data_IF_281339272364
#
_entry.id   IF_281339272364
#
_cell.length_a   1.000
_cell.length_b   1.000
_cell.length_c   1.000
_cell.angle_alpha   90.00
_cell.angle_beta   90.00
_cell.angle_gamma   90.00
#
_symmetry.space_group_name_H-M   'P 1'
#
loop_
_entity.id
_entity.type
_entity.pdbx_description
1 polymer ?
2 non-polymer ?
3 non-polymer ?
4 water ?
#
# COMPACT_ATOMS: atom_id res chain seq x y z
N UNK A 3 -23.75 29.20 9.74
CA UNK A 3 -24.58 29.07 8.51
C UNK A 3 -25.03 27.63 8.28
N UNK A 4 -25.17 27.25 7.02
CA UNK A 4 -25.60 25.90 6.64
C UNK A 4 -24.62 24.82 7.10
N UNK A 5 -25.18 23.74 7.63
CA UNK A 5 -24.37 22.63 8.11
C UNK A 5 -24.57 21.41 7.21
N UNK A 6 -23.45 20.79 6.80
CA UNK A 6 -23.52 19.62 5.95
C UNK A 6 -24.03 18.44 6.77
N UNK A 7 -24.61 17.43 6.11
CA UNK A 7 -25.12 16.27 6.85
C UNK A 7 -23.98 15.61 7.63
N UNK A 8 -24.25 15.29 8.90
CA UNK A 8 -23.25 14.67 9.77
C UNK A 8 -23.71 13.30 10.23
N UNK A 9 -22.80 12.33 10.18
CA UNK A 9 -23.12 10.97 10.58
C UNK A 9 -23.35 10.88 12.10
N UNK A 10 -24.14 9.90 12.51
CA UNK A 10 -24.46 9.69 13.92
C UNK A 10 -23.24 9.33 14.75
N UNK A 11 -23.37 9.40 16.07
CA UNK A 11 -22.27 9.08 16.95
C UNK A 11 -21.26 10.20 17.08
N UNK A 12 -20.00 9.84 17.35
CA UNK A 12 -18.97 10.86 17.48
C UNK A 12 -19.18 11.74 18.69
N UNK A 13 -19.61 11.14 19.79
CA UNK A 13 -19.86 11.87 21.02
C UNK A 13 -18.65 11.83 21.94
N UNK A 14 -17.54 11.27 21.44
CA UNK A 14 -16.32 11.18 22.23
C UNK A 14 -15.58 12.51 22.21
N UNK A 15 -14.55 12.63 23.05
CA UNK A 15 -13.78 13.86 23.15
C UNK A 15 -13.37 14.47 21.80
N UNK A 16 -12.85 13.64 20.90
CA UNK A 16 -12.43 14.12 19.59
C UNK A 16 -13.40 13.74 18.48
N UNK A 17 -14.69 13.75 18.81
CA UNK A 17 -15.72 13.43 17.83
C UNK A 17 -15.69 11.98 17.37
N UNK A 18 -15.56 11.78 16.06
CA UNK A 18 -15.52 10.43 15.53
C UNK A 18 -14.10 9.87 15.47
N UNK A 19 -13.13 10.62 15.99
CA UNK A 19 -11.74 10.18 15.97
C UNK A 19 -11.52 8.80 16.57
N UNK A 20 -12.05 8.57 17.76
CA UNK A 20 -11.87 7.29 18.42
C UNK A 20 -12.44 6.13 17.62
N UNK A 21 -13.60 6.34 16.99
CA UNK A 21 -14.21 5.29 16.19
C UNK A 21 -13.35 5.07 14.93
N UNK A 22 -12.82 6.16 14.39
CA UNK A 22 -11.98 6.06 13.20
C UNK A 22 -10.73 5.23 13.52
N UNK A 23 -10.24 5.34 14.75
CA UNK A 23 -9.05 4.60 15.21
C UNK A 23 -9.34 3.13 15.53
N UNK A 24 -10.60 2.75 15.55
CA UNK A 24 -10.95 1.38 15.89
C UNK A 24 -11.65 0.63 14.75
N UNK A 25 -12.54 1.34 14.05
CA UNK A 25 -13.27 0.73 12.95
C UNK A 25 -13.59 1.78 11.91
N UNK A 26 -12.57 2.26 11.20
CA UNK A 26 -12.76 3.29 10.17
C UNK A 26 -13.68 2.89 9.03
N UNK A 27 -13.61 1.64 8.59
CA UNK A 27 -14.47 1.22 7.50
C UNK A 27 -15.94 1.25 7.93
N UNK A 28 -16.23 0.77 9.14
CA UNK A 28 -17.60 0.80 9.63
C UNK A 28 -18.14 2.21 9.74
N UNK A 29 -17.27 3.13 10.17
CA UNK A 29 -17.65 4.54 10.29
C UNK A 29 -17.97 5.11 8.91
N UNK A 30 -17.08 4.89 7.95
CA UNK A 30 -17.30 5.41 6.61
C UNK A 30 -18.53 4.82 5.94
N UNK A 31 -18.81 3.55 6.24
CA UNK A 31 -19.98 2.91 5.64
C UNK A 31 -21.24 3.51 6.26
N UNK A 32 -21.19 3.83 7.56
CA UNK A 32 -22.37 4.42 8.20
C UNK A 32 -22.64 5.80 7.65
N UNK A 33 -21.58 6.52 7.27
CA UNK A 33 -21.73 7.84 6.69
C UNK A 33 -22.55 7.72 5.40
N UNK A 34 -22.17 6.75 4.56
CA UNK A 34 -22.89 6.54 3.31
C UNK A 34 -24.30 5.99 3.53
N UNK A 35 -24.45 5.03 4.45
CA UNK A 35 -25.77 4.46 4.71
C UNK A 35 -26.78 5.49 5.21
N UNK A 36 -26.33 6.37 6.09
CA UNK A 36 -27.21 7.38 6.66
C UNK A 36 -27.41 8.65 5.81
N UNK A 37 -26.34 9.11 5.17
CA UNK A 37 -26.39 10.36 4.42
C UNK A 37 -26.30 10.32 2.91
N UNK A 38 -25.76 9.26 2.33
CA UNK A 38 -25.66 9.19 0.88
C UNK A 38 -24.27 9.45 0.34
N UNK A 39 -24.20 10.02 -0.86
CA UNK A 39 -22.94 10.29 -1.53
C UNK A 39 -22.08 11.38 -0.92
N UNK A 40 -22.69 12.25 -0.11
CA UNK A 40 -21.96 13.33 0.53
C UNK A 40 -22.34 13.40 2.01
N UNK A 41 -21.39 13.06 2.88
CA UNK A 41 -21.67 13.11 4.30
C UNK A 41 -20.42 13.46 5.06
N UNK A 42 -20.57 13.87 6.32
CA UNK A 42 -19.39 14.24 7.09
C UNK A 42 -19.25 13.51 8.41
N UNK A 43 -18.03 13.48 8.93
CA UNK A 43 -17.74 12.93 10.24
C UNK A 43 -16.70 13.87 10.81
N UNK A 44 -16.58 13.93 12.13
CA UNK A 44 -15.63 14.83 12.76
C UNK A 44 -14.36 14.11 13.19
N UNK A 45 -13.25 14.58 12.65
CA UNK A 45 -11.94 14.02 12.97
C UNK A 45 -11.27 15.09 13.82
N UNK A 46 -11.48 15.01 15.14
CA UNK A 46 -10.93 15.98 16.07
C UNK A 46 -11.51 17.34 15.73
N UNK A 47 -10.65 18.32 15.45
CA UNK A 47 -11.14 19.65 15.11
C UNK A 47 -11.28 19.85 13.62
N UNK A 48 -11.37 18.75 12.88
CA UNK A 48 -11.50 18.81 11.43
C UNK A 48 -12.72 18.07 10.92
N UNK A 49 -13.51 18.74 10.08
CA UNK A 49 -14.68 18.12 9.49
C UNK A 49 -14.20 17.44 8.21
N UNK A 50 -14.55 16.17 8.04
CA UNK A 50 -14.16 15.43 6.85
C UNK A 50 -15.41 15.24 6.00
N UNK A 51 -15.36 15.73 4.77
CA UNK A 51 -16.49 15.58 3.85
C UNK A 51 -16.20 14.31 3.06
N UNK A 52 -16.90 13.23 3.41
CA UNK A 52 -16.69 11.95 2.75
C UNK A 52 -17.58 11.80 1.54
N UNK A 53 -16.94 11.68 0.37
CA UNK A 53 -17.65 11.50 -0.89
C UNK A 53 -17.64 10.03 -1.29
N UNK A 54 -18.73 9.57 -1.88
CA UNK A 54 -18.80 8.18 -2.34
C UNK A 54 -19.75 8.09 -3.54
N UNK A 55 -19.61 7.04 -4.32
CA UNK A 55 -20.46 6.89 -5.48
C UNK A 55 -19.79 7.50 -6.70
N UNK A 56 -20.21 7.08 -7.89
CA UNK A 56 -19.62 7.57 -9.12
C UNK A 56 -19.60 9.08 -9.30
N UNK A 57 -20.76 9.71 -9.13
CA UNK A 57 -20.86 11.16 -9.31
C UNK A 57 -19.91 11.95 -8.41
N UNK A 58 -19.98 11.71 -7.10
CA UNK A 58 -19.13 12.42 -6.16
C UNK A 58 -17.65 12.07 -6.36
N UNK A 59 -17.36 10.79 -6.62
CA UNK A 59 -15.99 10.38 -6.83
C UNK A 59 -15.39 11.03 -8.08
N UNK A 60 -16.21 11.21 -9.12
CA UNK A 60 -15.71 11.83 -10.34
C UNK A 60 -15.21 13.23 -10.02
N UNK A 61 -15.97 13.96 -9.21
CA UNK A 61 -15.55 15.30 -8.82
C UNK A 61 -14.21 15.23 -8.09
N UNK A 62 -14.11 14.31 -7.13
CA UNK A 62 -12.91 14.13 -6.34
C UNK A 62 -11.67 13.80 -7.18
N UNK A 63 -11.79 12.84 -8.07
CA UNK A 63 -10.64 12.41 -8.88
C UNK A 63 -10.29 13.26 -10.10
N UNK A 64 -11.23 14.07 -10.57
CA UNK A 64 -10.94 14.91 -11.73
C UNK A 64 -10.40 16.27 -11.28
N UNK A 65 -10.41 16.50 -9.97
CA UNK A 65 -9.93 17.75 -9.40
C UNK A 65 -8.41 17.82 -9.32
N UNK A 66 -7.85 18.91 -9.82
CA UNK A 66 -6.40 19.08 -9.78
C UNK A 66 -5.97 19.72 -8.48
N UNK A 67 -4.66 19.80 -8.26
CA UNK A 67 -4.13 20.39 -7.03
C UNK A 67 -4.66 21.80 -6.79
N UNK A 68 -5.22 22.41 -7.84
CA UNK A 68 -5.77 23.75 -7.74
C UNK A 68 -7.09 23.80 -6.98
N UNK A 69 -7.82 22.69 -7.01
CA UNK A 69 -9.11 22.61 -6.32
C UNK A 69 -9.00 21.82 -5.01
N UNK A 70 -8.44 20.62 -5.10
CA UNK A 70 -8.25 19.76 -3.93
C UNK A 70 -6.77 19.43 -3.81
N UNK A 71 -6.14 19.88 -2.73
CA UNK A 71 -4.73 19.66 -2.51
C UNK A 71 -4.44 18.56 -1.49
N UNK A 72 -3.46 17.70 -1.81
CA UNK A 72 -3.10 16.61 -0.91
C UNK A 72 -1.89 16.99 -0.06
N UNK A 73 -1.29 18.13 -0.37
CA UNK A 73 -0.11 18.62 0.33
C UNK A 73 -0.11 18.48 1.85
N UNK A 74 -1.17 18.95 2.50
CA UNK A 74 -1.25 18.87 3.96
C UNK A 74 -2.41 18.02 4.46
N UNK A 75 -2.76 16.99 3.70
CA UNK A 75 -3.86 16.11 4.07
C UNK A 75 -3.42 14.94 4.95
N UNK A 76 -2.11 14.71 5.03
CA UNK A 76 -1.59 13.60 5.82
C UNK A 76 -0.49 14.06 6.80
N UNK A 77 -0.89 14.69 7.92
CA UNK A 77 0.07 15.18 8.91
C UNK A 77 0.93 14.11 9.57
N UNK A 78 0.51 12.85 9.50
CA UNK A 78 1.27 11.77 10.11
C UNK A 78 2.56 11.45 9.37
N UNK A 79 2.71 11.98 8.16
CA UNK A 79 3.92 11.70 7.38
C UNK A 79 5.09 12.64 7.65
N UNK A 80 4.80 13.83 8.16
CA UNK A 80 5.85 14.81 8.43
C UNK A 80 6.99 14.29 9.30
N UNK A 81 6.66 13.67 10.45
CA UNK A 81 7.70 13.13 11.34
C UNK A 81 8.44 11.92 10.77
N UNK A 82 7.79 11.25 9.81
CA UNK A 82 8.38 10.08 9.19
C UNK A 82 9.41 10.45 8.14
N UNK A 83 9.05 11.36 7.24
CA UNK A 83 10.00 11.79 6.22
C UNK A 83 11.08 12.65 6.87
N UNK A 84 10.67 13.47 7.82
CA UNK A 84 11.61 14.34 8.50
C UNK A 84 11.90 15.59 7.70
N UNK A 105 9.93 5.35 -12.43
CA UNK A 105 9.46 4.13 -13.07
C UNK A 105 9.34 4.29 -14.58
N UNK A 106 10.10 3.49 -15.32
CA UNK A 106 10.08 3.54 -16.77
C UNK A 106 9.86 2.15 -17.32
N UNK A 107 8.95 2.02 -18.27
CA UNK A 107 8.66 0.73 -18.87
C UNK A 107 9.89 -0.03 -19.31
N UNK A 108 10.86 0.69 -19.86
CA UNK A 108 12.10 0.08 -20.34
C UNK A 108 12.89 -0.59 -19.21
N UNK A 109 12.76 -0.06 -18.00
CA UNK A 109 13.46 -0.61 -16.84
C UNK A 109 12.63 -1.70 -16.16
N UNK A 110 11.36 -1.80 -16.53
CA UNK A 110 10.47 -2.78 -15.92
C UNK A 110 10.98 -4.22 -16.03
N UNK A 111 11.50 -4.60 -17.19
CA UNK A 111 12.01 -5.94 -17.36
C UNK A 111 13.12 -6.19 -16.34
N UNK A 112 14.01 -5.21 -16.19
CA UNK A 112 15.10 -5.34 -15.23
C UNK A 112 14.56 -5.49 -13.81
N UNK A 113 13.52 -4.72 -13.48
CA UNK A 113 12.95 -4.80 -12.15
C UNK A 113 12.31 -6.15 -11.91
N UNK A 114 11.66 -6.70 -12.94
CA UNK A 114 11.03 -8.01 -12.79
C UNK A 114 12.10 -9.06 -12.44
N UNK A 115 13.25 -8.97 -13.10
CA UNK A 115 14.34 -9.91 -12.83
C UNK A 115 14.86 -9.71 -11.41
N UNK A 116 14.95 -8.45 -10.98
CA UNK A 116 15.41 -8.12 -9.65
C UNK A 116 14.46 -8.69 -8.61
N UNK A 117 13.16 -8.51 -8.84
CA UNK A 117 12.18 -9.02 -7.91
C UNK A 117 12.25 -10.54 -7.82
N UNK A 118 12.40 -11.21 -8.95
CA UNK A 118 12.52 -12.67 -8.94
C UNK A 118 13.71 -13.07 -8.05
N UNK A 119 14.84 -12.40 -8.24
CA UNK A 119 16.02 -12.70 -7.45
C UNK A 119 15.77 -12.49 -5.97
N UNK A 120 15.11 -11.39 -5.62
CA UNK A 120 14.84 -11.11 -4.22
C UNK A 120 13.93 -12.17 -3.59
N UNK A 121 12.95 -12.65 -4.35
CA UNK A 121 12.05 -13.67 -3.81
C UNK A 121 12.82 -14.97 -3.59
N UNK A 122 13.64 -15.35 -4.57
CA UNK A 122 14.41 -16.58 -4.41
C UNK A 122 15.34 -16.46 -3.20
N UNK A 123 15.90 -15.28 -2.97
CA UNK A 123 16.78 -15.10 -1.82
C UNK A 123 16.00 -15.24 -0.51
N UNK A 124 14.78 -14.71 -0.49
CA UNK A 124 13.93 -14.79 0.70
C UNK A 124 13.48 -16.21 1.05
N UNK A 125 13.34 -17.07 0.05
CA UNK A 125 12.89 -18.45 0.31
C UNK A 125 14.03 -19.47 0.24
N UNK A 126 15.25 -18.98 0.08
CA UNK A 126 16.42 -19.85 -0.04
C UNK A 126 16.60 -20.82 1.13
N UNK A 127 16.18 -20.41 2.33
CA UNK A 127 16.34 -21.26 3.50
C UNK A 127 15.05 -21.98 3.93
N UNK A 128 14.02 -21.93 3.09
CA UNK A 128 12.75 -22.57 3.40
C UNK A 128 12.83 -24.08 3.51
N UNK A 129 13.63 -24.70 2.66
CA UNK A 129 13.74 -26.15 2.70
C UNK A 129 12.51 -26.86 2.16
N UNK A 130 12.26 -28.06 2.66
CA UNK A 130 11.14 -28.88 2.20
C UNK A 130 9.76 -28.43 2.68
N UNK A 131 9.68 -28.02 3.94
CA UNK A 131 8.41 -27.60 4.50
C UNK A 131 8.63 -26.69 5.70
N UNK A 132 7.60 -25.95 6.07
CA UNK A 132 7.73 -25.06 7.19
C UNK A 132 6.52 -24.17 7.34
N UNK A 133 6.63 -23.20 8.23
CA UNK A 133 5.55 -22.28 8.49
C UNK A 133 6.06 -20.85 8.49
N UNK A 134 5.25 -19.93 7.99
CA UNK A 134 5.65 -18.53 7.95
C UNK A 134 4.51 -17.64 8.38
N UNK A 135 4.84 -16.43 8.81
CA UNK A 135 3.84 -15.44 9.19
C UNK A 135 3.84 -14.47 8.00
N UNK A 136 2.68 -14.30 7.37
CA UNK A 136 2.58 -13.44 6.20
C UNK A 136 3.03 -12.02 6.38
N UNK A 137 2.70 -11.41 7.50
CA UNK A 137 3.11 -10.02 7.73
C UNK A 137 4.63 -9.94 7.78
N UNK A 138 5.24 -10.81 8.58
CA UNK A 138 6.69 -10.82 8.70
C UNK A 138 7.38 -11.09 7.35
N UNK A 139 6.89 -12.08 6.64
CA UNK A 139 7.49 -12.45 5.35
C UNK A 139 7.37 -11.38 4.27
N UNK A 140 6.16 -10.93 3.97
CA UNK A 140 6.01 -9.94 2.92
C UNK A 140 6.51 -8.55 3.29
N UNK A 141 6.50 -8.20 4.57
CA UNK A 141 7.01 -6.89 4.96
C UNK A 141 8.50 -6.86 4.66
N UNK A 142 9.21 -7.93 5.02
CA UNK A 142 10.65 -7.98 4.78
C UNK A 142 10.95 -8.08 3.27
N UNK A 143 10.24 -8.96 2.58
CA UNK A 143 10.45 -9.13 1.14
C UNK A 143 10.31 -7.83 0.37
N UNK A 144 9.26 -7.08 0.66
CA UNK A 144 9.01 -5.82 -0.06
C UNK A 144 10.01 -4.73 0.29
N UNK A 145 10.71 -4.88 1.41
CA UNK A 145 11.73 -3.90 1.77
C UNK A 145 12.88 -4.15 0.78
N UNK A 146 13.16 -5.42 0.52
CA UNK A 146 14.24 -5.79 -0.38
C UNK A 146 13.91 -5.49 -1.85
N UNK A 147 12.68 -5.75 -2.27
CA UNK A 147 12.33 -5.47 -3.66
C UNK A 147 12.33 -3.96 -3.90
N UNK A 148 11.74 -3.21 -2.97
CA UNK A 148 11.68 -1.75 -3.10
C UNK A 148 13.06 -1.11 -3.12
N UNK A 149 13.89 -1.46 -2.12
CA UNK A 149 15.22 -0.88 -2.04
C UNK A 149 16.08 -1.25 -3.26
N UNK A 150 16.02 -2.51 -3.68
CA UNK A 150 16.82 -2.94 -4.82
C UNK A 150 16.40 -2.25 -6.12
N UNK A 151 15.10 -2.13 -6.33
CA UNK A 151 14.59 -1.50 -7.56
C UNK A 151 14.72 0.01 -7.61
N UNK A 152 14.39 0.67 -6.50
CA UNK A 152 14.41 2.12 -6.42
C UNK A 152 15.74 2.77 -6.08
N UNK A 153 16.55 2.12 -5.24
CA UNK A 153 17.83 2.70 -4.86
C UNK A 153 18.99 1.97 -5.54
N UNK A 154 18.93 0.65 -5.55
CA UNK A 154 19.97 -0.14 -6.19
C UNK A 154 20.25 -1.45 -5.48
N UNK A 155 20.63 -2.45 -6.25
CA UNK A 155 20.94 -3.77 -5.69
C UNK A 155 22.10 -3.65 -4.70
N UNK A 156 23.05 -2.77 -5.00
CA UNK A 156 24.20 -2.54 -4.12
C UNK A 156 23.75 -2.14 -2.73
N UNK A 157 22.78 -1.22 -2.67
CA UNK A 157 22.25 -0.75 -1.39
C UNK A 157 21.47 -1.87 -0.71
N UNK A 158 20.61 -2.56 -1.45
CA UNK A 158 19.84 -3.64 -0.82
C UNK A 158 20.75 -4.68 -0.21
N UNK A 159 21.84 -5.00 -0.88
CA UNK A 159 22.77 -6.02 -0.39
C UNK A 159 23.43 -5.63 0.93
N UNK A 160 23.36 -4.35 1.29
CA UNK A 160 23.93 -3.90 2.54
C UNK A 160 22.85 -3.80 3.61
N UNK A 161 21.66 -4.28 3.28
CA UNK A 161 20.52 -4.27 4.21
C UNK A 161 20.23 -5.68 4.70
N UNK A 162 19.60 -5.76 5.87
CA UNK A 162 19.18 -7.03 6.43
C UNK A 162 17.86 -6.83 7.16
N UNK A 163 17.45 -7.82 7.95
CA UNK A 163 16.18 -7.74 8.66
C UNK A 163 15.96 -6.51 9.52
N UNK A 164 17.04 -5.93 10.05
CA UNK A 164 16.94 -4.76 10.90
C UNK A 164 16.24 -3.59 10.22
N UNK A 165 16.59 -3.35 8.95
CA UNK A 165 15.97 -2.25 8.23
C UNK A 165 14.46 -2.42 8.15
N UNK A 166 14.02 -3.64 7.85
CA UNK A 166 12.59 -3.94 7.75
C UNK A 166 11.88 -3.74 9.09
N UNK A 167 12.52 -4.16 10.17
CA UNK A 167 11.91 -4.01 11.49
C UNK A 167 11.72 -2.54 11.84
N UNK A 168 12.74 -1.73 11.55
CA UNK A 168 12.67 -0.31 11.84
C UNK A 168 11.61 0.36 10.95
N UNK A 169 11.59 -0.01 9.67
CA UNK A 169 10.62 0.58 8.75
C UNK A 169 9.20 0.25 9.23
N UNK A 170 9.01 -0.94 9.79
CA UNK A 170 7.70 -1.34 10.29
C UNK A 170 7.24 -0.39 11.39
N UNK A 171 8.16 -0.01 12.27
CA UNK A 171 7.85 0.88 13.37
C UNK A 171 7.42 2.25 12.85
N UNK A 172 7.97 2.67 11.72
CA UNK A 172 7.59 3.94 11.13
C UNK A 172 6.13 3.88 10.73
N UNK A 173 5.76 2.79 10.06
CA UNK A 173 4.38 2.61 9.61
C UNK A 173 3.41 2.49 10.78
N UNK A 174 3.87 1.88 11.87
CA UNK A 174 3.04 1.74 13.05
C UNK A 174 2.87 3.10 13.73
N UNK A 175 3.68 4.08 13.30
CA UNK A 175 3.59 5.41 13.88
C UNK A 175 2.64 6.34 13.18
N UNK A 176 1.64 5.77 12.50
CA UNK A 176 0.67 6.57 11.77
C UNK A 176 -0.73 6.60 12.38
N UNK A 177 -0.79 6.63 13.72
CA UNK A 177 -2.06 6.67 14.43
C UNK A 177 -2.83 7.93 13.98
N UNK A 178 -4.15 7.82 13.79
CA UNK A 178 -4.98 8.95 13.37
C UNK A 178 -4.92 10.14 14.33
N UNK A 179 -4.37 9.92 15.51
CA UNK A 179 -4.23 10.98 16.49
C UNK A 179 -3.32 12.05 15.92
N UNK A 180 -2.61 11.72 14.85
CA UNK A 180 -1.72 12.69 14.19
C UNK A 180 -2.55 13.88 13.71
N UNK A 181 -3.85 13.68 13.53
CA UNK A 181 -4.72 14.76 13.09
C UNK A 181 -5.00 15.75 14.22
N UNK A 182 -4.63 15.37 15.44
CA UNK A 182 -4.75 16.26 16.58
C UNK A 182 -3.38 16.93 16.63
N UNK A 183 -2.34 16.09 16.69
CA UNK A 183 -0.96 16.56 16.70
C UNK A 183 -0.02 15.36 16.51
N UNK A 184 0.88 15.44 15.54
CA UNK A 184 1.86 14.38 15.24
C UNK A 184 2.94 14.15 16.29
N UNK A 185 3.04 15.01 17.29
CA UNK A 185 4.08 14.85 18.29
C UNK A 185 3.60 14.58 19.71
N UNK A 186 2.41 13.99 19.83
CA UNK A 186 1.87 13.68 21.15
C UNK A 186 2.76 12.64 21.84
N UNK A 187 2.87 12.72 23.17
CA UNK A 187 3.69 11.77 23.93
C UNK A 187 3.06 10.39 24.10
N UNK A 188 2.79 9.71 22.99
CA UNK A 188 2.23 8.36 23.07
C UNK A 188 3.31 7.39 22.60
N UNK A 189 3.24 6.17 23.11
CA UNK A 189 4.21 5.12 22.80
C UNK A 189 4.48 4.89 21.31
N UNK A 190 3.42 4.80 20.50
CA UNK A 190 3.61 4.56 19.08
C UNK A 190 4.38 5.69 18.39
N UNK A 191 4.18 6.93 18.83
CA UNK A 191 4.89 8.07 18.24
C UNK A 191 6.34 8.07 18.74
N UNK A 192 6.55 7.65 19.99
CA UNK A 192 7.90 7.59 20.54
C UNK A 192 8.67 6.54 19.76
N UNK A 193 8.04 5.38 19.54
CA UNK A 193 8.69 4.30 18.81
C UNK A 193 8.93 4.71 17.36
N UNK A 194 8.04 5.54 16.82
CA UNK A 194 8.18 6.03 15.46
C UNK A 194 9.47 6.86 15.33
N UNK A 195 9.65 7.80 16.25
CA UNK A 195 10.83 8.65 16.22
C UNK A 195 12.11 7.88 16.48
N UNK A 196 12.06 6.92 17.41
CA UNK A 196 13.23 6.10 17.71
C UNK A 196 13.60 5.29 16.49
N UNK A 197 12.60 4.76 15.80
CA UNK A 197 12.81 3.95 14.61
C UNK A 197 13.47 4.77 13.50
N UNK A 198 13.05 6.02 13.34
CA UNK A 198 13.65 6.85 12.30
C UNK A 198 15.13 7.09 12.61
N UNK A 199 15.45 7.35 13.88
CA UNK A 199 16.84 7.58 14.25
C UNK A 199 17.66 6.31 13.99
N UNK A 200 17.04 5.16 14.21
CA UNK A 200 17.71 3.90 13.98
C UNK A 200 18.02 3.71 12.50
N UNK A 201 17.10 4.16 11.64
CA UNK A 201 17.32 4.03 10.21
C UNK A 201 18.46 4.93 9.78
N UNK A 202 18.51 6.14 10.33
CA UNK A 202 19.59 7.07 10.01
C UNK A 202 20.93 6.42 10.38
N UNK A 203 20.98 5.79 11.54
CA UNK A 203 22.20 5.12 11.98
C UNK A 203 22.60 3.99 11.03
N UNK A 204 21.63 3.23 10.53
CA UNK A 204 21.92 2.15 9.61
C UNK A 204 22.50 2.71 8.31
N UNK A 205 21.91 3.80 7.84
CA UNK A 205 22.37 4.43 6.60
C UNK A 205 23.77 5.01 6.81
N UNK A 206 24.00 5.61 7.97
CA UNK A 206 25.32 6.17 8.27
C UNK A 206 26.36 5.06 8.27
N UNK A 207 26.02 3.90 8.82
CA UNK A 207 26.94 2.77 8.86
C UNK A 207 27.25 2.29 7.45
N UNK A 208 26.25 2.26 6.58
CA UNK A 208 26.45 1.83 5.21
C UNK A 208 27.40 2.80 4.50
N UNK A 209 27.17 4.09 4.71
CA UNK A 209 28.02 5.11 4.11
C UNK A 209 29.46 4.91 4.57
N UNK A 210 29.65 4.75 5.87
CA UNK A 210 30.99 4.54 6.42
C UNK A 210 31.59 3.25 5.89
N UNK A 211 30.75 2.25 5.70
CA UNK A 211 31.22 0.96 5.19
C UNK A 211 31.80 1.08 3.79
N UNK A 212 31.20 1.93 2.96
CA UNK A 212 31.66 2.10 1.58
C UNK A 212 32.98 2.87 1.51
N UNK A 213 33.23 3.70 2.51
CA UNK A 213 34.45 4.48 2.56
C UNK A 213 35.66 3.57 2.76
N UNK A 214 35.52 2.65 3.72
CA UNK A 214 36.60 1.72 4.05
C UNK A 214 36.75 0.53 3.10
N UNK A 215 35.66 0.13 2.43
CA UNK A 215 35.74 -0.99 1.51
C UNK A 215 35.04 -0.74 0.18
N UNK A 216 35.61 0.15 -0.65
CA UNK A 216 35.04 0.49 -1.96
C UNK A 216 34.81 -0.74 -2.83
N UNK A 222 28.21 -2.25 -8.79
CA UNK A 222 27.61 -1.19 -9.60
C UNK A 222 27.11 -0.05 -8.73
N UNK A 223 27.58 1.16 -9.02
CA UNK A 223 27.18 2.35 -8.25
C UNK A 223 25.67 2.52 -8.24
N UNK A 224 25.16 3.07 -7.13
CA UNK A 224 23.72 3.29 -6.98
C UNK A 224 23.39 4.72 -6.59
N UNK A 225 22.14 4.93 -6.21
CA UNK A 225 21.66 6.26 -5.82
C UNK A 225 22.41 6.82 -4.60
N UNK A 226 22.79 5.91 -3.70
CA UNK A 226 23.46 6.36 -2.49
C UNK A 226 24.80 6.97 -2.88
N UNK A 227 25.49 6.35 -3.84
CA UNK A 227 26.77 6.87 -4.28
C UNK A 227 26.61 8.25 -4.91
N UNK A 228 25.52 8.42 -5.66
CA UNK A 228 25.24 9.71 -6.30
C UNK A 228 25.09 10.81 -5.25
N UNK A 229 24.33 10.53 -4.20
CA UNK A 229 24.11 11.51 -3.15
C UNK A 229 25.38 11.80 -2.35
N UNK A 230 26.15 10.75 -2.06
CA UNK A 230 27.39 10.91 -1.30
C UNK A 230 28.38 11.81 -2.03
N UNK A 231 28.37 11.74 -3.37
CA UNK A 231 29.30 12.53 -4.19
C UNK A 231 29.02 14.03 -4.23
N UNK A 232 27.78 14.44 -3.98
CA UNK A 232 27.45 15.87 -4.03
C UNK A 232 28.16 16.67 -2.95
N UNK A 233 28.82 17.75 -3.36
CA UNK A 233 29.55 18.61 -2.43
C UNK A 233 28.83 19.93 -2.17
N UNK A 234 29.04 20.47 -0.98
CA UNK A 234 28.43 21.73 -0.59
C UNK A 234 29.26 22.88 -1.14
N UNK A 235 28.78 24.10 -0.97
CA UNK A 235 29.48 25.28 -1.45
C UNK A 235 30.75 25.57 -0.66
N UNK A 236 31.18 24.58 0.13
CA UNK A 236 32.39 24.74 0.94
C UNK A 236 33.35 23.57 0.75
N UNK A 237 32.96 22.60 -0.08
CA UNK A 237 33.80 21.46 -0.33
C UNK A 237 33.41 20.26 0.54
N UNK A 238 32.58 20.53 1.55
CA UNK A 238 32.12 19.48 2.45
C UNK A 238 30.93 18.74 1.84
N UNK A 239 30.69 17.49 2.28
CA UNK A 239 29.56 16.72 1.74
C UNK A 239 28.26 17.49 1.93
N UNK A 240 27.47 17.59 0.87
CA UNK A 240 26.21 18.32 0.92
C UNK A 240 25.13 17.61 1.74
N UNK A 241 25.04 16.30 1.58
CA UNK A 241 24.00 15.54 2.27
C UNK A 241 24.46 14.73 3.47
N UNK A 242 23.68 14.84 4.55
CA UNK A 242 23.96 14.12 5.78
C UNK A 242 23.23 12.78 5.74
N UNK A 243 23.58 11.88 6.64
CA UNK A 243 22.92 10.59 6.69
C UNK A 243 21.43 10.79 6.93
N UNK A 244 21.10 11.80 7.73
CA UNK A 244 19.71 12.10 8.04
C UNK A 244 18.92 12.49 6.80
N UNK A 245 19.45 13.43 6.02
CA UNK A 245 18.78 13.88 4.81
C UNK A 245 18.63 12.74 3.81
N UNK A 246 19.69 11.95 3.66
CA UNK A 246 19.65 10.83 2.73
C UNK A 246 18.63 9.80 3.19
N UNK A 247 18.60 9.54 4.49
CA UNK A 247 17.65 8.56 5.02
C UNK A 247 16.21 9.02 4.76
N UNK A 248 15.94 10.30 4.94
CA UNK A 248 14.61 10.82 4.69
C UNK A 248 14.20 10.66 3.23
N UNK A 249 15.15 10.86 2.32
CA UNK A 249 14.88 10.70 0.90
C UNK A 249 14.53 9.25 0.60
N UNK A 250 15.32 8.33 1.13
CA UNK A 250 15.09 6.90 0.91
C UNK A 250 13.77 6.45 1.54
N UNK A 251 13.46 6.95 2.74
CA UNK A 251 12.21 6.58 3.38
C UNK A 251 11.05 7.01 2.49
N UNK A 252 11.14 8.25 2.00
CA UNK A 252 10.11 8.81 1.13
C UNK A 252 9.96 8.01 -0.16
N UNK A 253 11.08 7.65 -0.76
CA UNK A 253 11.06 6.89 -2.02
C UNK A 253 10.37 5.55 -1.86
N UNK A 254 10.58 4.92 -0.71
CA UNK A 254 10.03 3.59 -0.45
C UNK A 254 8.65 3.51 0.21
N UNK A 255 8.20 4.58 0.84
CA UNK A 255 6.94 4.54 1.58
C UNK A 255 5.65 4.22 0.82
N UNK A 256 5.45 4.83 -0.33
CA UNK A 256 4.24 4.58 -1.10
C UNK A 256 4.06 3.12 -1.48
N UNK A 257 5.12 2.50 -1.99
CA UNK A 257 5.02 1.12 -2.41
C UNK A 257 5.22 0.03 -1.39
N UNK A 258 5.78 0.33 -0.22
CA UNK A 258 6.01 -0.73 0.74
C UNK A 258 4.78 -1.32 1.42
N UNK A 259 4.04 -0.52 2.17
CA UNK A 259 2.88 -1.07 2.86
C UNK A 259 1.79 -1.55 1.91
N UNK A 260 1.68 -0.89 0.76
CA UNK A 260 0.66 -1.28 -0.21
C UNK A 260 1.01 -2.61 -0.88
N UNK A 261 2.25 -2.75 -1.36
CA UNK A 261 2.65 -3.99 -2.00
C UNK A 261 2.71 -5.14 -1.01
N UNK A 262 3.18 -4.89 0.21
CA UNK A 262 3.27 -5.92 1.22
C UNK A 262 1.88 -6.46 1.54
N UNK A 263 0.95 -5.55 1.82
CA UNK A 263 -0.40 -5.96 2.13
C UNK A 263 -1.07 -6.67 0.97
N UNK A 264 -0.88 -6.15 -0.23
CA UNK A 264 -1.50 -6.75 -1.40
C UNK A 264 -0.98 -8.16 -1.67
N UNK A 265 0.31 -8.39 -1.45
CA UNK A 265 0.86 -9.73 -1.65
C UNK A 265 0.26 -10.68 -0.62
N UNK A 266 0.17 -10.23 0.63
CA UNK A 266 -0.40 -11.08 1.68
C UNK A 266 -1.84 -11.46 1.38
N UNK A 267 -2.66 -10.47 1.02
CA UNK A 267 -4.05 -10.77 0.74
C UNK A 267 -4.26 -11.58 -0.54
N UNK A 268 -3.36 -11.43 -1.50
CA UNK A 268 -3.49 -12.22 -2.72
C UNK A 268 -3.30 -13.71 -2.34
N UNK A 269 -2.32 -14.00 -1.50
CA UNK A 269 -2.08 -15.38 -1.10
C UNK A 269 -3.23 -15.88 -0.24
N UNK A 270 -3.72 -15.03 0.67
CA UNK A 270 -4.84 -15.44 1.52
C UNK A 270 -6.06 -15.78 0.68
N UNK A 271 -6.40 -14.92 -0.29
CA UNK A 271 -7.58 -15.20 -1.10
C UNK A 271 -7.40 -16.43 -2.00
N UNK A 272 -6.18 -16.69 -2.44
CA UNK A 272 -5.94 -17.88 -3.26
C UNK A 272 -6.20 -19.12 -2.40
N UNK A 273 -5.73 -19.08 -1.16
CA UNK A 273 -5.91 -20.23 -0.27
C UNK A 273 -7.37 -20.39 0.13
N UNK A 274 -8.09 -19.28 0.27
CA UNK A 274 -9.51 -19.31 0.64
C UNK A 274 -10.37 -19.83 -0.50
N UNK A 275 -9.89 -19.69 -1.72
CA UNK A 275 -10.64 -20.11 -2.90
C UNK A 275 -9.79 -21.04 -3.76
N UNK A 276 -9.75 -22.31 -3.37
CA UNK A 276 -8.96 -23.33 -4.05
C UNK A 276 -9.18 -23.46 -5.55
N UNK A 277 -10.37 -23.11 -6.02
CA UNK A 277 -10.65 -23.21 -7.45
C UNK A 277 -9.81 -22.15 -8.18
N UNK A 278 -9.68 -20.97 -7.57
CA UNK A 278 -8.87 -19.92 -8.16
C UNK A 278 -7.40 -20.32 -8.05
N UNK A 279 -7.03 -20.89 -6.90
CA UNK A 279 -5.65 -21.33 -6.67
C UNK A 279 -5.24 -22.31 -7.75
N UNK A 280 -6.07 -23.34 -7.96
CA UNK A 280 -5.79 -24.37 -8.95
C UNK A 280 -5.71 -23.80 -10.37
N UNK A 281 -6.57 -22.85 -10.68
CA UNK A 281 -6.58 -22.24 -12.00
C UNK A 281 -5.30 -21.44 -12.23
N UNK A 282 -4.84 -20.75 -11.20
CA UNK A 282 -3.62 -19.96 -11.32
C UNK A 282 -2.42 -20.88 -11.51
N UNK A 283 -2.40 -21.99 -10.78
CA UNK A 283 -1.31 -22.96 -10.89
C UNK A 283 -1.20 -23.52 -12.31
N UNK A 284 -2.33 -23.98 -12.86
CA UNK A 284 -2.34 -24.53 -14.21
C UNK A 284 -1.85 -23.50 -15.21
N UNK A 285 -2.34 -22.28 -15.05
CA UNK A 285 -1.97 -21.17 -15.93
C UNK A 285 -0.47 -20.91 -15.88
N UNK A 286 0.09 -20.83 -14.68
CA UNK A 286 1.51 -20.58 -14.53
C UNK A 286 2.33 -21.69 -15.16
N UNK A 287 1.95 -22.94 -14.93
CA UNK A 287 2.68 -24.06 -15.50
C UNK A 287 2.62 -24.05 -17.02
N UNK A 288 1.47 -23.71 -17.58
CA UNK A 288 1.32 -23.66 -19.04
C UNK A 288 2.15 -22.54 -19.63
N UNK A 289 1.99 -21.34 -19.07
CA UNK A 289 2.71 -20.17 -19.57
C UNK A 289 4.23 -20.33 -19.56
N UNK A 290 4.78 -20.78 -18.43
CA UNK A 290 6.23 -20.92 -18.34
C UNK A 290 6.76 -22.11 -19.14
N UNK A 291 5.85 -22.83 -19.77
CA UNK A 291 6.23 -23.95 -20.59
C UNK A 291 6.92 -23.49 -21.86
N UNK A 292 6.86 -22.19 -22.14
CA UNK A 292 7.50 -21.66 -23.33
C UNK A 292 8.99 -21.40 -23.09
N UNK A 293 9.43 -21.66 -21.86
CA UNK A 293 10.83 -21.49 -21.51
C UNK A 293 11.33 -20.08 -21.26
N UNK A 294 10.43 -19.10 -21.25
CA UNK A 294 10.84 -17.72 -21.00
C UNK A 294 10.87 -17.43 -19.50
N UNK A 295 11.71 -16.48 -19.12
CA UNK A 295 11.89 -16.12 -17.71
C UNK A 295 10.73 -15.34 -17.10
N UNK A 296 10.84 -15.11 -15.79
CA UNK A 296 9.86 -14.34 -15.06
C UNK A 296 9.89 -12.90 -15.56
N UNK A 297 11.06 -12.42 -15.97
CA UNK A 297 11.16 -11.05 -16.46
C UNK A 297 10.38 -10.87 -17.76
N UNK A 298 10.12 -11.97 -18.46
CA UNK A 298 9.34 -11.92 -19.69
C UNK A 298 7.86 -12.03 -19.32
N UNK A 299 7.52 -13.07 -18.56
CA UNK A 299 6.14 -13.30 -18.20
C UNK A 299 5.48 -12.35 -17.22
N UNK A 300 6.24 -11.73 -16.32
CA UNK A 300 5.64 -10.81 -15.36
C UNK A 300 5.20 -9.50 -16.01
N UNK A 301 5.55 -9.33 -17.28
CA UNK A 301 5.18 -8.12 -18.01
C UNK A 301 4.14 -8.44 -19.08
N UNK A 302 3.64 -9.67 -19.04
CA UNK A 302 2.64 -10.13 -20.00
C UNK A 302 1.47 -10.76 -19.26
N UNK A 303 0.40 -11.07 -19.99
CA UNK A 303 -0.80 -11.62 -19.35
C UNK A 303 -0.65 -12.93 -18.60
N UNK A 304 -1.25 -12.96 -17.41
CA UNK A 304 -1.32 -14.15 -16.57
C UNK A 304 -2.74 -13.91 -16.08
N UNK A 305 -3.72 -14.13 -16.98
CA UNK A 305 -5.16 -13.94 -16.76
C UNK A 305 -5.78 -14.25 -15.40
N UNK A 306 -5.74 -15.51 -14.99
CA UNK A 306 -6.34 -15.90 -13.72
C UNK A 306 -5.73 -15.17 -12.54
N UNK A 307 -4.41 -15.04 -12.51
CA UNK A 307 -3.76 -14.36 -11.41
C UNK A 307 -4.10 -12.87 -11.40
N UNK A 308 -4.15 -12.26 -12.59
CA UNK A 308 -4.48 -10.84 -12.67
C UNK A 308 -5.88 -10.57 -12.15
N UNK A 309 -6.81 -11.48 -12.44
CA UNK A 309 -8.18 -11.28 -11.97
C UNK A 309 -8.30 -11.52 -10.47
N UNK A 310 -7.50 -12.44 -9.94
CA UNK A 310 -7.51 -12.67 -8.51
C UNK A 310 -6.94 -11.41 -7.85
N UNK A 311 -5.90 -10.84 -8.45
CA UNK A 311 -5.29 -9.62 -7.91
C UNK A 311 -6.29 -8.46 -7.93
N UNK A 312 -6.99 -8.30 -9.05
CA UNK A 312 -7.98 -7.22 -9.14
C UNK A 312 -9.04 -7.38 -8.05
N UNK A 313 -9.52 -8.61 -7.86
CA UNK A 313 -10.55 -8.84 -6.85
C UNK A 313 -10.02 -8.66 -5.43
N UNK A 314 -8.76 -9.02 -5.22
CA UNK A 314 -8.13 -8.84 -3.91
C UNK A 314 -8.02 -7.35 -3.59
N UNK A 315 -7.66 -6.54 -4.59
CA UNK A 315 -7.55 -5.11 -4.39
C UNK A 315 -8.92 -4.47 -4.17
N UNK A 316 -9.94 -4.99 -4.83
CA UNK A 316 -11.28 -4.44 -4.65
C UNK A 316 -11.76 -4.66 -3.22
N UNK A 317 -11.53 -5.87 -2.71
CA UNK A 317 -11.98 -6.23 -1.35
C UNK A 317 -11.08 -5.72 -0.22
N UNK A 318 -9.78 -5.68 -0.49
CA UNK A 318 -8.81 -5.26 0.51
C UNK A 318 -7.90 -4.15 0.01
N UNK A 319 -8.48 -3.00 -0.38
CA UNK A 319 -7.67 -1.89 -0.89
C UNK A 319 -6.70 -1.41 0.21
N UNK A 320 -5.38 -1.39 -0.08
CA UNK A 320 -4.39 -0.96 0.90
C UNK A 320 -4.62 0.43 1.46
N UNK A 321 -5.20 1.30 0.64
CA UNK A 321 -5.54 2.65 1.08
C UNK A 321 -7.07 2.66 1.16
N UNK A 322 -7.58 2.71 2.39
CA UNK A 322 -9.03 2.68 2.59
C UNK A 322 -9.67 4.06 2.52
N UNK A 323 -8.87 5.10 2.67
CA UNK A 323 -9.37 6.47 2.59
C UNK A 323 -8.30 7.33 1.93
N UNK A 324 -8.74 8.29 1.12
CA UNK A 324 -7.87 9.22 0.40
C UNK A 324 -8.30 10.62 0.82
N UNK A 325 -7.33 11.46 1.18
CA UNK A 325 -7.64 12.80 1.66
C UNK A 325 -7.14 13.96 0.81
N UNK A 326 -7.83 15.09 0.93
CA UNK A 326 -7.51 16.31 0.22
C UNK A 326 -7.93 17.48 1.11
N UNK A 327 -7.37 18.65 0.84
CA UNK A 327 -7.75 19.86 1.57
C UNK A 327 -8.30 20.78 0.49
N UNK A 328 -9.54 21.22 0.65
CA UNK A 328 -10.17 22.09 -0.34
C UNK A 328 -9.45 23.43 -0.46
N UNK A 329 -9.25 23.89 -1.69
CA UNK A 329 -8.58 25.16 -1.93
C UNK A 329 -9.57 26.22 -2.41
N UNK A 330 -10.84 25.83 -2.51
CA UNK A 330 -11.85 26.76 -2.97
C UNK A 330 -13.26 26.30 -2.65
N UNK A 331 -14.25 27.00 -3.19
CA UNK A 331 -15.64 26.66 -2.97
C UNK A 331 -16.18 25.79 -4.09
N UNK A 332 -16.78 24.66 -3.73
CA UNK A 332 -17.34 23.75 -4.71
C UNK A 332 -18.69 23.25 -4.23
N UNK A 333 -19.48 22.72 -5.15
CA UNK A 333 -20.80 22.20 -4.81
C UNK A 333 -20.97 20.81 -5.40
N UNK A 334 -21.33 19.85 -4.55
CA UNK A 334 -21.54 18.49 -4.99
C UNK A 334 -22.92 18.04 -4.54
N UNK A 335 -23.82 17.89 -5.50
CA UNK A 335 -25.19 17.49 -5.22
C UNK A 335 -25.88 18.45 -4.27
N UNK A 336 -25.62 19.74 -4.46
CA UNK A 336 -26.24 20.76 -3.62
C UNK A 336 -25.48 21.06 -2.34
N UNK A 337 -24.53 20.21 -2.00
CA UNK A 337 -23.73 20.41 -0.79
C UNK A 337 -22.51 21.26 -1.08
N UNK A 338 -22.32 22.30 -0.27
CA UNK A 338 -21.21 23.24 -0.44
C UNK A 338 -19.94 22.87 0.32
N UNK A 339 -18.82 22.91 -0.39
CA UNK A 339 -17.51 22.61 0.19
C UNK A 339 -16.72 23.92 0.19
N UNK A 340 -16.12 24.27 1.33
CA UNK A 340 -15.35 25.51 1.42
C UNK A 340 -13.85 25.32 1.56
N UNK A 341 -13.10 26.38 1.26
CA UNK A 341 -11.64 26.35 1.35
C UNK A 341 -11.21 25.95 2.75
N UNK A 342 -10.25 25.01 2.82
CA UNK A 342 -9.77 24.57 4.11
C UNK A 342 -10.41 23.29 4.60
N UNK A 343 -11.52 22.90 3.98
CA UNK A 343 -12.23 21.68 4.38
C UNK A 343 -11.51 20.42 3.92
N UNK A 344 -11.53 19.40 4.78
CA UNK A 344 -10.93 18.12 4.43
C UNK A 344 -11.94 17.36 3.60
N UNK A 345 -11.52 16.87 2.44
CA UNK A 345 -12.40 16.13 1.56
C UNK A 345 -11.79 14.75 1.34
N UNK A 346 -12.61 13.72 1.42
CA UNK A 346 -12.12 12.36 1.27
C UNK A 346 -12.95 11.49 0.36
N UNK A 347 -12.30 10.47 -0.17
CA UNK A 347 -12.94 9.47 -1.00
C UNK A 347 -12.52 8.18 -0.32
N UNK A 348 -13.25 7.10 -0.50
CA UNK A 348 -12.90 5.85 0.15
C UNK A 348 -12.95 4.62 -0.73
N UNK A 349 -11.77 4.06 -1.06
CA UNK A 349 -11.78 2.86 -1.89
C UNK A 349 -12.48 1.72 -1.15
N UNK A 350 -12.32 1.68 0.17
CA UNK A 350 -12.94 0.62 0.97
C UNK A 350 -14.45 0.58 0.74
N UNK A 351 -15.09 1.75 0.80
CA UNK A 351 -16.54 1.83 0.63
C UNK A 351 -16.97 1.79 -0.84
N UNK A 352 -16.34 2.62 -1.67
CA UNK A 352 -16.72 2.67 -3.07
C UNK A 352 -16.54 1.36 -3.82
N UNK A 353 -15.50 0.62 -3.49
CA UNK A 353 -15.22 -0.66 -4.14
C UNK A 353 -16.30 -1.70 -3.88
N UNK A 354 -17.19 -1.43 -2.93
CA UNK A 354 -18.24 -2.39 -2.62
C UNK A 354 -19.66 -1.87 -2.81
N UNK A 355 -19.83 -0.82 -3.61
CA UNK A 355 -21.17 -0.29 -3.85
C UNK A 355 -21.95 -1.38 -4.60
N UNK A 356 -23.07 -1.84 -4.00
CA UNK A 356 -23.92 -2.90 -4.56
C UNK A 356 -24.40 -2.69 -5.99
N UNK A 357 -24.74 -1.46 -6.34
CA UNK A 357 -25.22 -1.15 -7.68
C UNK A 357 -24.16 -1.33 -8.74
N UNK A 358 -22.90 -1.06 -8.38
CA UNK A 358 -21.80 -1.15 -9.33
C UNK A 358 -21.11 -2.49 -9.39
N UNK A 359 -21.08 -3.19 -8.26
CA UNK A 359 -20.41 -4.49 -8.16
C UNK A 359 -21.35 -5.54 -7.60
N UNK A 360 -22.06 -6.26 -8.48
CA UNK A 360 -23.00 -7.29 -8.02
C UNK A 360 -22.34 -8.20 -6.98
N UNK A 361 -23.04 -8.44 -5.87
CA UNK A 361 -22.53 -9.26 -4.77
C UNK A 361 -21.15 -8.71 -4.39
N UNK A 362 -21.10 -7.46 -3.93
CA UNK A 362 -19.87 -6.77 -3.54
C UNK A 362 -18.98 -7.40 -2.48
N UNK A 363 -19.55 -8.22 -1.60
CA UNK A 363 -18.73 -8.84 -0.56
C UNK A 363 -18.19 -10.20 -0.96
N UNK A 364 -18.56 -10.67 -2.15
CA UNK A 364 -18.12 -11.96 -2.62
C UNK A 364 -16.87 -11.88 -3.49
N UNK A 365 -16.02 -12.88 -3.36
CA UNK A 365 -14.78 -12.97 -4.13
C UNK A 365 -15.12 -13.58 -5.49
N UNK A 366 -15.18 -12.73 -6.53
CA UNK A 366 -15.52 -13.18 -7.88
C UNK A 366 -14.56 -12.63 -8.94
N UNK A 367 -13.44 -13.33 -9.15
CA UNK A 367 -12.46 -12.86 -10.15
C UNK A 367 -13.07 -12.73 -11.55
N UNK A 368 -14.10 -13.52 -11.83
CA UNK A 368 -14.76 -13.50 -13.13
C UNK A 368 -15.38 -12.15 -13.45
N UNK A 369 -15.57 -11.29 -12.44
CA UNK A 369 -16.17 -9.99 -12.71
C UNK A 369 -15.23 -9.11 -13.54
N UNK A 370 -13.99 -9.55 -13.72
CA UNK A 370 -13.01 -8.78 -14.49
C UNK A 370 -12.72 -9.36 -15.86
N UNK A 371 -13.33 -10.49 -16.18
CA UNK A 371 -13.11 -11.09 -17.48
C UNK A 371 -13.77 -10.22 -18.54
N UNK A 372 -13.35 -10.39 -19.79
CA UNK A 372 -13.86 -9.61 -20.92
C UNK A 372 -15.35 -9.28 -20.91
N UNK A 373 -16.20 -10.25 -20.61
CA UNK A 373 -17.65 -9.98 -20.60
C UNK A 373 -18.12 -8.89 -19.63
N UNK A 374 -17.62 -8.92 -18.40
CA UNK A 374 -18.04 -7.95 -17.39
C UNK A 374 -17.13 -6.75 -17.17
N UNK A 375 -15.82 -6.99 -17.13
CA UNK A 375 -14.84 -5.93 -16.92
C UNK A 375 -15.33 -4.86 -15.96
N UNK A 376 -15.74 -5.26 -14.77
CA UNK A 376 -16.26 -4.34 -13.79
C UNK A 376 -15.29 -3.27 -13.30
N UNK A 377 -14.00 -3.52 -13.46
CA UNK A 377 -12.99 -2.54 -13.07
C UNK A 377 -13.00 -1.40 -14.09
N UNK A 378 -13.05 -1.74 -15.37
CA UNK A 378 -13.04 -0.74 -16.44
C UNK A 378 -14.38 -0.02 -16.61
N UNK A 379 -15.48 -0.75 -16.38
CA UNK A 379 -16.82 -0.18 -16.52
C UNK A 379 -17.13 0.85 -15.41
N UNK A 380 -16.61 0.59 -14.22
CA UNK A 380 -16.84 1.48 -13.08
C UNK A 380 -15.62 2.36 -12.85
N UNK A 381 -15.35 3.22 -13.82
CA UNK A 381 -14.20 4.11 -13.80
C UNK A 381 -14.05 4.96 -12.54
N UNK A 382 -15.17 5.35 -11.94
CA UNK A 382 -15.09 6.21 -10.75
C UNK A 382 -15.33 5.52 -9.42
N UNK A 383 -15.66 4.23 -9.43
CA UNK A 383 -15.88 3.52 -8.17
C UNK A 383 -14.96 2.31 -7.92
N UNK A 384 -14.31 1.78 -8.96
CA UNK A 384 -13.33 0.70 -8.77
C UNK A 384 -12.06 1.52 -8.62
N UNK A 385 -11.77 1.92 -7.38
CA UNK A 385 -10.64 2.81 -7.13
C UNK A 385 -9.51 2.35 -6.21
N UNK A 386 -9.10 1.08 -6.27
CA UNK A 386 -8.00 0.68 -5.40
C UNK A 386 -6.71 1.39 -5.78
N UNK A 387 -6.63 1.84 -7.04
CA UNK A 387 -5.48 2.58 -7.54
C UNK A 387 -5.85 4.02 -7.85
N UNK A 388 -6.97 4.47 -7.29
CA UNK A 388 -7.41 5.83 -7.56
C UNK A 388 -7.99 5.96 -8.96
N UNK A 389 -8.07 7.18 -9.46
CA UNK A 389 -8.63 7.44 -10.77
C UNK A 389 -8.36 8.87 -11.19
N UNK A 390 -8.64 9.17 -12.46
CA UNK A 390 -8.43 10.52 -12.95
C UNK A 390 -7.00 11.03 -12.93
N UNK A 391 -6.84 12.31 -12.59
CA UNK A 391 -5.54 12.97 -12.56
C UNK A 391 -4.52 12.37 -11.58
N UNK A 392 -4.98 11.75 -10.51
CA UNK A 392 -4.07 11.19 -9.51
C UNK A 392 -3.95 9.67 -9.56
N UNK A 393 -4.39 9.06 -10.65
CA UNK A 393 -4.32 7.60 -10.81
C UNK A 393 -2.92 7.11 -10.48
N UNK A 394 -2.83 5.98 -9.79
CA UNK A 394 -1.55 5.43 -9.38
C UNK A 394 -0.52 5.24 -10.50
N UNK A 395 0.60 5.95 -10.38
CA UNK A 395 1.65 5.83 -11.38
C UNK A 395 2.52 4.60 -11.10
N UNK A 396 2.31 3.97 -9.96
CA UNK A 396 3.07 2.80 -9.61
C UNK A 396 2.29 1.51 -9.80
N UNK A 397 1.08 1.62 -10.33
CA UNK A 397 0.24 0.44 -10.53
C UNK A 397 0.86 -0.61 -11.45
N UNK A 398 1.47 -0.17 -12.55
CA UNK A 398 2.09 -1.13 -13.47
C UNK A 398 3.19 -1.90 -12.76
N UNK A 399 3.99 -1.20 -11.98
CA UNK A 399 5.07 -1.80 -11.21
C UNK A 399 4.50 -2.76 -10.17
N UNK A 400 3.46 -2.33 -9.46
CA UNK A 400 2.86 -3.15 -8.41
C UNK A 400 2.25 -4.43 -8.97
N UNK A 401 1.59 -4.34 -10.11
CA UNK A 401 0.99 -5.51 -10.74
C UNK A 401 2.10 -6.46 -11.22
N UNK A 402 3.13 -5.89 -11.83
CA UNK A 402 4.26 -6.70 -12.30
C UNK A 402 4.90 -7.41 -11.11
N UNK A 403 5.02 -6.70 -9.98
CA UNK A 403 5.63 -7.29 -8.80
C UNK A 403 4.84 -8.48 -8.28
N UNK A 404 3.52 -8.36 -8.24
CA UNK A 404 2.69 -9.47 -7.79
C UNK A 404 2.89 -10.67 -8.73
N UNK A 405 2.92 -10.40 -10.04
CA UNK A 405 3.11 -11.48 -11.00
C UNK A 405 4.46 -12.15 -10.83
N UNK A 406 5.50 -11.35 -10.60
CA UNK A 406 6.83 -11.91 -10.43
C UNK A 406 6.92 -12.72 -9.14
N UNK A 407 6.42 -12.15 -8.05
CA UNK A 407 6.46 -12.85 -6.76
C UNK A 407 5.74 -14.19 -6.80
N UNK A 408 4.49 -14.21 -7.25
CA UNK A 408 3.75 -15.45 -7.28
C UNK A 408 4.18 -16.42 -8.36
N UNK A 409 4.82 -15.92 -9.43
CA UNK A 409 5.33 -16.79 -10.47
C UNK A 409 6.38 -17.69 -9.82
N UNK A 410 7.12 -17.13 -8.86
CA UNK A 410 8.15 -17.89 -8.16
C UNK A 410 7.55 -18.72 -7.03
N UNK A 411 6.87 -18.06 -6.09
CA UNK A 411 6.29 -18.78 -4.96
C UNK A 411 5.40 -19.95 -5.30
N UNK A 412 4.44 -19.73 -6.19
CA UNK A 412 3.48 -20.78 -6.52
C UNK A 412 4.01 -21.95 -7.34
N UNK A 413 5.12 -21.75 -8.03
CA UNK A 413 5.71 -22.82 -8.83
C UNK A 413 6.67 -23.66 -7.98
N UNK A 414 7.22 -23.04 -6.95
CA UNK A 414 8.17 -23.71 -6.06
C UNK A 414 7.51 -24.40 -4.87
N UNK A 415 6.50 -23.74 -4.30
CA UNK A 415 5.83 -24.28 -3.12
C UNK A 415 4.31 -24.33 -3.14
N UNK A 416 3.76 -25.18 -2.29
CA UNK A 416 2.33 -25.36 -2.10
C UNK A 416 2.02 -24.67 -0.77
N UNK A 417 0.95 -23.88 -0.72
CA UNK A 417 0.60 -23.19 0.51
C UNK A 417 -0.75 -23.62 1.08
N UNK A 418 -0.82 -23.64 2.41
CA UNK A 418 -2.04 -24.00 3.12
C UNK A 418 -2.20 -23.08 4.32
N UNK A 419 -3.45 -22.80 4.70
CA UNK A 419 -3.71 -21.96 5.85
C UNK A 419 -3.45 -22.74 7.12
N UNK A 420 -2.84 -22.09 8.11
CA UNK A 420 -2.52 -22.74 9.39
C UNK A 420 -3.50 -22.30 10.47
N UNK A 421 -4.53 -21.57 10.07
CA UNK A 421 -5.55 -21.09 10.99
C UNK A 421 -6.87 -20.97 10.23
N UNK A 422 -7.99 -20.79 10.95
CA UNK A 422 -9.29 -20.67 10.29
C UNK A 422 -9.29 -19.57 9.22
N UNK A 423 -9.85 -19.86 8.04
CA UNK A 423 -9.90 -18.89 6.93
C UNK A 423 -10.43 -17.51 7.31
N UNK A 424 -11.46 -17.46 8.15
CA UNK A 424 -12.05 -16.19 8.55
C UNK A 424 -11.24 -15.44 9.60
N UNK A 425 -10.19 -16.05 10.13
CA UNK A 425 -9.38 -15.40 11.15
C UNK A 425 -8.31 -14.48 10.60
N UNK A 426 -8.11 -14.49 9.28
CA UNK A 426 -7.14 -13.60 8.67
C UNK A 426 -7.84 -12.25 8.58
N UNK A 427 -7.20 -11.20 9.08
CA UNK A 427 -7.82 -9.88 9.06
C UNK A 427 -6.80 -8.76 9.15
N UNK A 428 -7.26 -7.55 8.81
CA UNK A 428 -6.40 -6.38 8.88
C UNK A 428 -6.55 -5.66 10.20
N UNK A 429 -5.49 -4.94 10.57
CA UNK A 429 -5.46 -4.11 11.76
C UNK A 429 -5.68 -2.72 11.19
N UNK A 430 -6.80 -2.08 11.53
CA UNK A 430 -7.10 -0.75 11.01
C UNK A 430 -6.90 0.36 12.04
N UNK A 431 -6.09 0.11 13.06
CA UNK A 431 -5.87 1.10 14.10
C UNK A 431 -4.96 2.25 13.70
N UNK A 432 -4.19 2.07 12.62
CA UNK A 432 -3.29 3.11 12.14
C UNK A 432 -3.70 3.50 10.71
N UNK A 433 -3.29 4.69 10.27
CA UNK A 433 -3.65 5.12 8.92
C UNK A 433 -3.06 4.12 7.92
N UNK A 434 -1.89 3.58 8.24
CA UNK A 434 -1.29 2.57 7.39
C UNK A 434 -1.90 1.25 7.81
N UNK A 435 -2.74 0.69 6.95
CA UNK A 435 -3.39 -0.59 7.25
C UNK A 435 -2.37 -1.70 7.08
N UNK A 436 -2.36 -2.61 8.05
CA UNK A 436 -1.45 -3.76 8.03
C UNK A 436 -2.17 -5.00 8.50
N UNK A 437 -1.68 -6.15 8.05
CA UNK A 437 -2.27 -7.43 8.42
C UNK A 437 -2.08 -7.63 9.92
N UNK A 438 -3.09 -8.18 10.58
CA UNK A 438 -2.99 -8.46 12.01
C UNK A 438 -2.41 -9.85 12.16
N UNK A 439 -1.85 -10.14 13.33
CA UNK A 439 -1.29 -11.46 13.57
C UNK A 439 -2.16 -12.18 14.60
N UNK A 440 -2.20 -13.52 14.53
CA UNK A 440 -1.49 -14.36 13.57
C UNK A 440 -2.04 -14.34 12.15
N UNK A 441 -1.16 -14.67 11.22
CA UNK A 441 -1.45 -14.77 9.79
C UNK A 441 -0.50 -15.87 9.34
N UNK A 442 -0.68 -17.05 9.94
CA UNK A 442 0.18 -18.20 9.68
C UNK A 442 -0.20 -19.04 8.48
N UNK A 443 0.81 -19.41 7.69
CA UNK A 443 0.61 -20.22 6.52
C UNK A 443 1.71 -21.26 6.47
N UNK A 444 1.38 -22.46 6.00
CA UNK A 444 2.37 -23.51 5.90
C UNK A 444 2.69 -23.79 4.45
N UNK A 445 3.93 -24.17 4.19
CA UNK A 445 4.36 -24.46 2.83
C UNK A 445 5.03 -25.82 2.75
N UNK A 446 5.07 -26.36 1.54
CA UNK A 446 5.70 -27.63 1.26
C UNK A 446 6.12 -27.58 -0.21
N UNK A 447 7.32 -28.05 -0.50
CA UNK A 447 7.82 -28.03 -1.87
C UNK A 447 6.90 -28.81 -2.80
N UNK A 448 6.72 -28.31 -4.02
CA UNK A 448 5.87 -29.00 -5.00
C UNK A 448 6.66 -30.13 -5.64
N UNK A 449 6.01 -31.03 -6.21
#
# INVERSE_FOLDING_TARGET
>A
MSAVALPRVSGGHDEHGHLEEFRTDPIGLMQRVRDELGDVGTFQLAGKQVVLLSGSHANEFFFRAGDDDLDQAKAYPFMTPIFGEGVVFDASPERRKEMLHNAALRGEQMKGHAATIEDQVRRMIADWGEAGEIDLLDFFAELTIYTSSACLIGKKFRDQLDGRFAKLYHELERGTDPLAYVDPYLPIESFRRRDEARNGLVALVADIMNGRIANPPTDKSDRDMLDVLIAVKAETGTPRFSADEITGMFISMMFAGHHTSSGTASWTLIELMRHRDAYAAVIDELDELYGDGRSVSFHALRQIPQLENVLKETLRLHPPLIILMRVAKGEFEVQGHRIHEGDLVAASPAISNRIPEDFPDPHDFVPARYEQPRQEDLLNRWTWIPFGAGRHRCVGAAFAIMQIKAIFSVLLREYEFEMAQPPESYRNDHSKMVVQLAQPAAVRYRRRTGVHHHH
#
